data_IF_192983329906
#
_entry.id   IF_192983329906
#
_cell.length_a   1.000
_cell.length_b   1.000
_cell.length_c   1.000
_cell.angle_alpha   90.00
_cell.angle_beta   90.00
_cell.angle_gamma   90.00
#
_symmetry.space_group_name_H-M   'P 1'
#
loop_
_entity.id
_entity.type
_entity.pdbx_description
1 polymer ?
#
# COMPACT_ATOMS: atom_id res chain seq x y z
N UNK A 1 -20.27 0.61 -14.41
CA UNK A 1 -18.67 1.22 -13.44
C UNK A 1 -19.03 2.59 -13.50
N UNK A 2 -19.46 2.79 -11.94
CA UNK A 2 -19.18 3.47 -11.32
C UNK A 2 -18.05 4.57 -11.20
N UNK A 3 -18.00 6.17 -10.93
CA UNK A 3 -17.30 7.10 -10.73
C UNK A 3 -17.66 7.74 -9.66
N UNK A 4 -16.50 8.26 -9.05
CA UNK A 4 -17.04 9.94 -8.11
C UNK A 4 -15.60 10.97 -8.55
N UNK A 5 -15.99 12.21 -8.40
CA UNK A 5 -15.25 13.17 -7.97
C UNK A 5 -15.43 13.61 -6.80
N UNK A 6 -14.04 13.71 -6.27
CA UNK A 6 -13.82 14.08 -4.71
C UNK A 6 -12.68 15.05 -4.61
N UNK A 7 -12.26 16.06 -3.29
CA UNK A 7 -10.87 16.56 -3.10
C UNK A 7 -10.48 15.91 -2.22
N UNK A 8 -9.08 15.93 -2.04
CA UNK A 8 -8.16 15.74 -0.70
C UNK A 8 -8.36 16.44 0.34
N UNK A 9 -7.97 16.91 1.50
CA UNK A 9 -7.88 17.94 2.52
C UNK A 9 -6.63 18.43 2.17
N UNK A 10 -5.85 18.46 0.96
CA UNK A 10 -4.93 19.45 0.54
C UNK A 10 -5.60 20.39 -0.53
N UNK A 11 -7.21 20.11 -0.61
CA UNK A 11 -7.45 20.71 -2.08
C UNK A 11 -6.91 20.12 -3.53
N UNK A 12 -6.50 18.61 -3.56
CA UNK A 12 -6.04 17.85 -4.83
C UNK A 12 -7.24 17.56 -5.25
N UNK A 13 -7.36 17.33 -6.36
CA UNK A 13 -9.10 16.98 -7.30
C UNK A 13 -8.75 15.62 -7.35
N UNK A 14 -9.00 14.61 -6.88
CA UNK A 14 -9.20 13.24 -7.51
C UNK A 14 -10.66 12.29 -7.71
N UNK A 15 -10.64 11.74 -8.97
CA UNK A 15 -11.54 10.66 -9.23
C UNK A 15 -11.27 9.04 -8.78
N UNK A 16 -11.98 8.69 -7.71
CA UNK A 16 -12.61 7.47 -8.19
C UNK A 16 -13.07 7.17 -9.14
N UNK A 17 -12.85 5.50 -9.37
CA UNK A 17 -12.99 4.90 -10.68
C UNK A 17 -13.05 3.19 -10.06
N UNK A 18 -14.11 2.74 -10.40
CA UNK A 18 -14.80 1.59 -9.81
C UNK A 18 -13.84 0.29 -11.38
N UNK A 19 -12.93 -0.20 -11.05
CA UNK A 19 -12.65 -0.95 -12.01
C UNK A 19 -13.58 -2.50 -11.75
N UNK A 20 -13.88 -2.83 -10.28
CA UNK A 20 -14.23 -3.95 -9.96
C UNK A 20 -14.83 -3.76 -8.56
N UNK A 21 -15.75 -5.07 -8.02
CA UNK A 21 -16.29 -4.36 -6.42
C UNK A 21 -15.39 -5.00 -5.64
N UNK A 22 -14.13 -5.24 -5.90
CA UNK A 22 -12.36 -5.70 -4.84
C UNK A 22 -11.78 -4.21 -5.52
N UNK A 23 -11.58 -3.77 -6.56
CA UNK A 23 -10.74 -2.76 -7.28
C UNK A 23 -11.17 -1.55 -7.47
N UNK A 24 -10.56 -0.41 -6.89
CA UNK A 24 -10.82 1.11 -6.94
C UNK A 24 -9.48 1.75 -7.71
N UNK A 25 -9.71 2.55 -8.70
CA UNK A 25 -8.46 3.25 -8.76
C UNK A 25 -8.77 5.17 -9.09
N UNK A 26 -7.87 5.23 -7.86
CA UNK A 26 -7.84 6.94 -7.94
C UNK A 26 -6.67 7.63 -8.59
N UNK A 27 -7.37 8.31 -9.54
CA UNK A 27 -6.77 8.98 -10.85
C UNK A 27 -6.62 10.35 -10.34
N UNK A 28 -5.81 11.37 -10.50
CA UNK A 28 -5.27 12.40 -10.07
C UNK A 28 -6.53 12.95 -11.16
N UNK A 29 -7.43 14.42 -10.98
CA UNK A 29 -7.68 15.20 -11.91
C UNK A 29 -6.75 15.93 -12.03
N UNK A 30 -7.00 16.91 -13.00
CA UNK A 30 -6.47 18.70 -13.84
C UNK A 30 -5.72 19.62 -13.30
N UNK A 31 -4.44 19.03 -13.07
CA UNK A 31 -4.04 20.44 -12.05
C UNK A 31 -3.05 19.41 -10.79
N UNK A 32 -3.68 18.29 -10.50
CA UNK A 32 -3.00 17.43 -9.34
C UNK A 32 -1.60 16.32 -9.83
N UNK A 33 -0.66 16.97 -9.53
CA UNK A 33 0.98 16.30 -9.56
C UNK A 33 1.05 14.57 -8.86
N UNK A 34 -0.49 14.01 -8.10
CA UNK A 34 -0.51 12.97 -7.79
C UNK A 34 -0.14 11.79 -8.71
N UNK A 35 0.27 10.41 -8.01
CA UNK A 35 0.06 9.20 -8.94
C UNK A 35 -1.17 8.76 -8.71
N UNK A 36 -1.71 8.04 -10.01
CA UNK A 36 -2.98 7.07 -9.95
C UNK A 36 -2.54 6.03 -8.97
N UNK A 37 -3.33 5.65 -7.91
CA UNK A 37 -3.47 4.40 -7.03
C UNK A 37 -4.51 3.41 -7.15
N UNK A 38 -4.26 2.12 -6.61
CA UNK A 38 -5.25 1.06 -7.07
C UNK A 38 -5.32 0.92 -5.61
N UNK A 39 -6.35 0.72 -4.99
CA UNK A 39 -6.81 0.50 -3.79
C UNK A 39 -8.11 -0.37 -3.74
N UNK A 40 -8.85 -1.10 -2.43
CA UNK A 40 -9.54 -1.92 -2.37
C UNK A 40 -10.35 -1.20 -1.55
N UNK A 41 -11.90 -1.03 -1.93
CA UNK A 41 -12.89 -0.66 -1.32
C UNK A 41 -13.39 -1.12 -0.15
N UNK A 42 -13.79 -1.01 1.27
CA UNK A 42 -14.80 -1.51 1.79
C UNK A 42 -15.36 -2.09 2.00
N UNK A 43 -16.25 -3.30 2.72
CA UNK A 43 -16.90 -4.36 1.90
C UNK A 43 -18.25 -3.46 2.07
N UNK A 44 -18.29 -2.92 2.74
CA UNK A 44 -19.99 -2.46 2.57
C UNK A 44 -20.34 -1.57 1.44
N UNK A 45 -19.15 -0.63 0.86
CA UNK A 45 -19.00 -0.17 -0.14
C UNK A 45 -19.24 -0.42 -1.91
N UNK A 46 -18.95 -1.54 -1.56
CA UNK A 46 -18.53 -2.85 -2.63
C UNK A 46 -18.11 -2.06 -4.18
N UNK A 47 -19.15 -2.16 -5.06
CA UNK A 47 -19.27 -1.39 -6.16
C UNK A 47 -19.70 0.31 -6.34
N UNK A 48 -20.32 0.91 -5.65
CA UNK A 48 -20.55 1.70 -5.11
C UNK A 48 -19.44 3.42 -4.72
N UNK A 49 -19.19 3.89 -5.05
CA UNK A 49 -18.29 5.13 -4.17
C UNK A 49 -18.91 6.12 -4.44
N UNK A 50 -20.57 6.21 -3.76
CA UNK A 50 -21.44 7.00 -2.96
C UNK A 50 -21.99 6.59 -1.67
N UNK A 51 -21.53 5.51 -1.46
CA UNK A 51 -22.07 4.75 -0.50
C UNK A 51 -20.71 5.29 0.74
N UNK A 52 -19.85 5.88 0.26
CA UNK A 52 -18.65 6.43 1.22
C UNK A 52 -18.81 8.00 0.95
N UNK A 53 -18.33 8.55 2.45
CA UNK A 53 -18.03 10.14 3.02
C UNK A 53 -16.79 10.59 1.80
N UNK A 54 -16.68 11.64 1.64
CA UNK A 54 -15.55 12.24 1.16
C UNK A 54 -14.47 12.19 2.05
N UNK A 55 -14.60 12.43 3.14
CA UNK A 55 -13.87 12.01 4.12
C UNK A 55 -13.19 10.75 4.30
N UNK A 56 -14.26 9.68 4.19
CA UNK A 56 -13.33 8.06 4.20
C UNK A 56 -12.66 7.67 3.09
N UNK A 57 -13.26 8.67 1.83
CA UNK A 57 -12.30 8.31 0.48
C UNK A 57 -11.23 9.49 0.69
N UNK A 58 -11.15 9.96 1.68
CA UNK A 58 -9.85 11.28 1.56
C UNK A 58 -8.76 10.10 2.63
N UNK A 59 -9.39 9.58 4.11
CA UNK A 59 -8.98 8.21 4.61
C UNK A 59 -8.51 7.63 4.12
N UNK A 60 -9.20 6.48 3.15
CA UNK A 60 -8.27 5.33 2.17
C UNK A 60 -7.80 6.03 1.14
N UNK A 61 -7.68 7.28 0.55
CA UNK A 61 -5.99 7.59 -0.29
C UNK A 61 -4.98 7.82 0.63
N UNK A 62 -5.26 8.38 1.70
CA UNK A 62 -4.18 9.07 2.90
C UNK A 62 -3.91 7.73 3.09
N UNK A 63 -4.09 6.28 3.33
CA UNK A 63 -3.93 5.49 3.51
C UNK A 63 -3.01 4.47 2.65
N UNK A 64 -3.33 4.81 1.60
CA UNK A 64 -2.50 4.53 -0.27
C UNK A 64 -1.62 5.10 -0.50
N UNK A 65 -1.06 5.81 0.02
CA UNK A 65 -0.35 6.93 -0.20
C UNK A 65 1.23 7.02 0.21
N UNK A 66 2.36 6.67 -0.73
CA UNK A 66 3.68 6.54 0.55
C UNK A 66 4.02 7.15 1.41
N UNK A 67 3.65 8.31 1.56
CA UNK A 67 4.04 9.10 2.77
C UNK A 67 3.40 8.92 3.92
N UNK A 68 1.99 7.64 3.61
CA UNK A 68 1.87 6.64 5.01
C UNK A 68 2.77 5.66 5.10
N UNK A 69 3.17 5.46 3.91
CA UNK A 69 4.17 3.95 4.29
C UNK A 69 5.32 4.10 4.93
N UNK A 70 5.91 5.58 5.04
CA UNK A 70 7.06 6.33 5.51
C UNK A 70 7.27 6.23 6.74
N UNK A 71 5.89 6.19 7.63
CA UNK A 71 5.93 6.58 9.52
C UNK A 71 5.77 4.53 10.10
N UNK A 72 6.11 3.89 8.88
CA UNK A 72 5.91 2.44 9.61
C UNK A 72 7.70 2.11 9.16
N UNK A 73 8.42 2.40 9.86
CA UNK A 73 10.20 2.24 9.25
C UNK A 73 10.20 0.60 8.69
N UNK A 74 11.21 1.36 7.59
CA UNK A 74 11.65 -0.03 6.40
C UNK A 74 11.39 -0.95 6.60
N UNK A 75 11.30 -1.19 4.94
CA UNK A 75 11.27 -2.80 4.60
C UNK A 75 12.10 -3.46 4.98
N UNK A 76 11.66 -4.51 5.80
CA UNK A 76 12.62 -5.50 6.55
C UNK A 76 12.31 -6.58 5.77
N UNK A 77 13.73 -7.13 4.93
CA UNK A 77 13.80 -8.09 4.33
C UNK A 77 12.66 -9.09 4.70
N UNK A 78 12.40 -9.97 3.43
CA UNK A 78 12.01 -11.12 3.59
C UNK A 78 11.92 -11.87 4.54
N UNK A 79 11.28 -13.03 4.86
CA UNK A 79 11.55 -13.77 5.78
C UNK A 79 11.92 -14.64 5.88
N UNK A 80 11.79 -15.06 4.63
CA UNK A 80 13.63 -16.43 3.80
C UNK A 80 15.00 -15.78 3.63
N UNK A 81 15.38 -15.90 4.80
CA UNK A 81 16.48 -16.79 4.45
C UNK A 81 17.79 -16.49 4.17
N UNK A 82 18.43 -15.49 5.19
CA UNK A 82 19.85 -15.21 5.05
C UNK A 82 20.50 -16.29 6.92
N UNK A 83 20.62 -17.98 6.30
CA UNK A 83 21.18 -18.80 6.72
C UNK A 83 22.69 -18.91 6.16
N UNK A 84 22.94 -17.88 6.12
CA UNK A 84 24.99 -18.28 6.18
C UNK A 84 25.15 -19.67 7.12
N UNK A 85 25.18 -20.32 6.70
CA UNK A 85 25.93 -21.52 7.46
C UNK A 85 27.41 -21.30 7.80
N UNK A 86 27.33 -20.65 9.01
CA UNK A 86 28.61 -20.72 9.85
C UNK A 86 29.59 -21.84 9.83
N UNK A 87 30.42 -21.72 8.85
CA UNK A 87 31.56 -22.94 9.06
C UNK A 87 31.47 -23.64 10.50
N UNK A 88 31.41 -24.40 10.77
CA UNK A 88 31.45 -25.34 11.91
C UNK A 88 33.15 -25.83 11.42
N UNK A 89 34.09 -25.47 11.87
CA UNK A 89 35.05 -25.19 12.60
C UNK A 89 35.24 -26.34 13.15
N UNK A 90 34.91 -27.67 12.99
CA UNK A 90 35.56 -28.91 14.40
C UNK A 90 36.52 -28.67 14.99
N UNK A 91 36.41 -29.24 16.23
CA UNK A 91 37.73 -28.79 17.07
C UNK A 91 37.93 -30.08 17.54
N UNK A 92 37.91 -30.90 17.34
CA UNK A 92 38.28 -32.75 17.71
C UNK A 92 38.89 -32.96 15.89
N UNK A 93 39.71 -33.09 15.72
CA UNK A 93 41.34 -33.99 15.25
C UNK A 93 42.69 -32.86 15.24
N UNK A 94 43.32 -33.49 16.82
CA UNK A 94 44.87 -33.51 16.30
C UNK A 94 44.85 -34.32 17.60
N UNK A 95 45.50 -35.85 17.87
CA UNK A 95 46.41 -36.38 17.09
C UNK A 95 47.41 -36.35 17.92
N UNK A 96 48.47 -37.12 17.90
CA UNK A 96 50.01 -37.80 18.73
C UNK A 96 49.83 -36.81 20.12
N UNK A 97 50.45 -37.39 20.72
CA UNK A 97 51.61 -38.53 21.35
C UNK A 97 51.11 -39.81 22.76
#
# INVERSE_FOLDING_TARGET
MSHRKFSDRRGNRWEVRVASRSEWRFEPLSGNPGTPYRVRPPLYAGDDPFELSEQELQSILGAATPEARTDRGTPRASPFGDYEPRRKKSPFLDDHD
#
